data_IF_821393248730
#
_entry.id   IF_821393248730
#
_cell.length_a   1.000
_cell.length_b   1.000
_cell.length_c   1.000
_cell.angle_alpha   90.00
_cell.angle_beta   90.00
_cell.angle_gamma   90.00
#
_symmetry.space_group_name_H-M   'P 1'
#
loop_
_entity.id
_entity.type
_entity.pdbx_description
1 polymer ?
#
# COMPACT_ATOMS: atom_id res chain seq x y z
N UNK A 1 35.98 9.60 -2.79
CA UNK A 1 35.78 8.00 -2.42
C UNK A 1 34.55 8.67 -0.93
N UNK A 2 33.63 9.01 -1.61
CA UNK A 2 32.42 9.54 -0.55
C UNK A 2 30.80 9.23 -0.88
N UNK A 3 30.64 8.85 -2.09
CA UNK A 3 29.37 8.75 -2.94
C UNK A 3 28.61 7.58 -2.43
N UNK A 4 29.54 6.76 -1.97
CA UNK A 4 29.09 4.48 -1.92
C UNK A 4 28.80 4.79 -0.52
N UNK A 5 29.04 5.67 0.55
CA UNK A 5 28.61 5.30 2.10
C UNK A 5 27.09 5.84 1.98
N UNK A 6 26.84 6.81 1.25
CA UNK A 6 25.53 7.98 1.45
C UNK A 6 24.22 6.91 0.90
N UNK A 7 24.59 6.06 0.35
CA UNK A 7 23.83 4.84 -0.43
C UNK A 7 23.65 3.55 0.30
N UNK A 8 24.31 3.84 1.22
CA UNK A 8 24.47 1.98 2.35
C UNK A 8 23.05 2.61 2.94
N UNK A 9 22.87 3.78 4.07
CA UNK A 9 22.10 4.42 4.92
C UNK A 9 20.74 4.10 4.50
N UNK A 10 20.63 4.66 3.15
CA UNK A 10 18.96 5.03 2.50
C UNK A 10 18.14 3.33 2.23
N UNK A 11 19.29 2.36 1.86
CA UNK A 11 18.80 0.64 2.11
C UNK A 11 18.67 0.56 3.23
N UNK A 12 19.63 0.40 4.20
CA UNK A 12 18.97 -0.08 5.26
C UNK A 12 17.71 0.37 6.19
N UNK A 13 17.21 1.96 6.03
CA UNK A 13 15.98 2.67 6.00
C UNK A 13 15.13 1.97 5.62
N UNK A 14 14.78 1.88 4.13
CA UNK A 14 14.14 1.37 3.45
C UNK A 14 13.73 -0.28 3.70
N UNK A 15 14.77 -0.68 4.26
CA UNK A 15 14.70 -2.27 5.10
C UNK A 15 13.74 -2.08 6.25
N UNK A 16 14.41 -1.56 7.33
CA UNK A 16 13.42 -1.26 8.30
C UNK A 16 12.22 -0.36 8.47
N UNK A 17 12.15 -0.01 7.42
CA UNK A 17 10.29 0.95 7.30
C UNK A 17 9.46 0.21 7.04
N UNK A 18 9.86 -0.92 6.36
CA UNK A 18 9.01 -1.96 6.40
C UNK A 18 8.68 -3.11 7.24
N UNK A 19 9.78 -3.38 8.43
CA UNK A 19 9.45 -4.06 9.44
C UNK A 19 8.80 -3.22 10.64
N UNK A 20 8.88 -1.78 10.47
CA UNK A 20 8.80 -0.75 11.92
C UNK A 20 7.34 -0.65 11.84
N UNK A 21 7.43 0.65 10.32
CA UNK A 21 6.18 1.40 10.54
C UNK A 21 4.87 0.67 10.05
N UNK A 22 4.63 -0.67 9.14
CA UNK A 22 3.50 -1.37 9.49
C UNK A 22 2.63 -2.09 10.82
N UNK A 23 3.97 -2.74 11.60
CA UNK A 23 3.32 -2.96 12.84
C UNK A 23 3.04 -1.72 13.66
N UNK A 24 3.58 -1.09 13.89
CA UNK A 24 3.30 0.36 14.59
C UNK A 24 2.46 1.00 14.01
N UNK A 25 1.73 0.70 12.98
CA UNK A 25 0.44 1.47 12.51
C UNK A 25 -0.41 0.61 12.63
N UNK A 26 -0.02 -0.61 13.09
CA UNK A 26 -1.53 -1.57 13.18
C UNK A 26 -1.27 -1.50 14.89
N UNK A 27 -0.20 -0.95 15.41
CA UNK A 27 -0.14 -1.10 17.40
C UNK A 27 -1.23 0.25 17.48
N UNK A 28 -1.16 1.15 16.57
CA UNK A 28 -2.13 2.17 16.89
C UNK A 28 -3.21 1.96 16.50
N UNK A 29 -3.54 1.54 15.75
CA UNK A 29 -5.22 0.93 15.22
C UNK A 29 -5.43 0.28 16.45
N UNK A 30 -5.30 -1.08 16.99
CA UNK A 30 -5.46 -1.95 17.94
C UNK A 30 -5.49 -0.69 19.32
N UNK A 31 -4.55 0.15 19.59
CA UNK A 31 -4.91 1.09 20.50
C UNK A 31 -5.92 2.15 20.68
N UNK A 32 -6.48 2.44 19.87
CA UNK A 32 -7.81 2.66 19.34
C UNK A 32 -9.30 2.17 19.32
N UNK A 33 -8.73 0.62 19.09
CA UNK A 33 -9.88 -0.28 18.88
C UNK A 33 -10.25 -0.74 20.50
N UNK A 34 -8.88 -0.97 21.14
CA UNK A 34 -8.81 -1.83 22.52
C UNK A 34 -8.45 -2.63 22.52
N UNK A 35 -8.80 -3.67 21.41
CA UNK A 35 -8.35 -5.18 20.67
C UNK A 35 -6.79 -5.42 20.66
N UNK A 36 -5.61 -5.39 21.97
CA UNK A 36 -4.63 -6.01 21.62
C UNK A 36 -4.72 -7.23 21.39
N UNK A 37 -3.48 -7.93 20.02
CA UNK A 37 -3.33 -8.46 19.57
C UNK A 37 -1.77 -8.39 19.26
N UNK A 38 -1.52 -9.38 19.81
CA UNK A 38 0.40 -9.95 19.26
C UNK A 38 0.63 -10.37 18.21
N UNK A 39 -0.86 -11.70 18.41
CA UNK A 39 -0.39 -12.04 16.95
C UNK A 39 -0.63 -11.52 15.87
N UNK A 40 -1.49 -10.34 15.54
CA UNK A 40 -2.00 -9.43 14.45
C UNK A 40 -0.66 -8.76 14.17
N UNK A 41 -0.08 -8.21 15.17
CA UNK A 41 1.46 -7.48 14.80
C UNK A 41 2.24 -8.09 14.18
N UNK A 42 2.14 -9.49 14.70
CA UNK A 42 3.50 -10.39 14.08
C UNK A 42 3.22 -10.85 12.69
N UNK A 43 2.06 -10.95 12.57
CA UNK A 43 1.77 -11.32 11.01
C UNK A 43 1.43 -9.83 10.16
N UNK A 44 1.06 -8.62 10.61
CA UNK A 44 1.35 -7.38 9.87
C UNK A 44 2.76 -7.27 9.69
N UNK A 45 3.57 -7.71 10.66
CA UNK A 45 5.01 -7.37 10.73
C UNK A 45 5.73 -8.23 9.89
N UNK A 46 5.33 -9.60 9.64
CA UNK A 46 6.07 -10.15 8.66
C UNK A 46 5.53 -9.89 7.41
N UNK A 47 4.00 -9.71 7.06
CA UNK A 47 3.69 -9.59 5.78
C UNK A 47 3.82 -8.03 5.02
N UNK A 48 4.26 -7.01 5.95
CA UNK A 48 4.71 -5.33 5.77
C UNK A 48 6.31 -5.61 5.30
N UNK A 49 7.43 -6.09 6.35
CA UNK A 49 8.74 -6.56 5.98
C UNK A 49 8.49 -7.43 4.24
N UNK A 50 8.02 -8.10 3.96
CA UNK A 50 7.72 -9.44 2.95
C UNK A 50 7.16 -8.42 1.62
N UNK A 51 5.98 -9.09 1.72
CA UNK A 51 5.05 -8.73 0.95
C UNK A 51 4.94 -7.07 0.10
N UNK A 52 4.34 -6.05 1.16
CA UNK A 52 4.41 -4.54 0.92
C UNK A 52 5.63 -4.09 0.61
N UNK A 53 6.64 -4.34 0.82
CA UNK A 53 7.99 -4.31 0.68
C UNK A 53 8.48 -3.77 -0.70
N UNK A 54 7.55 -4.89 -1.65
CA UNK A 54 7.46 -5.42 -2.96
C UNK A 54 6.98 -4.50 -4.01
N UNK A 55 5.36 -4.74 -3.56
CA UNK A 55 4.78 -4.37 -4.13
C UNK A 55 4.25 -3.23 -4.12
N UNK A 56 4.68 -2.30 -2.81
CA UNK A 56 3.94 -0.66 -3.10
C UNK A 56 5.05 0.10 -3.91
N UNK A 57 6.59 -0.17 -3.72
CA UNK A 57 7.65 0.53 -5.16
C UNK A 57 7.45 -0.08 -6.35
N UNK A 58 6.45 -0.98 -6.54
CA UNK A 58 6.25 -1.50 -7.83
C UNK A 58 5.49 -0.81 -8.04
N UNK A 59 4.15 -0.44 -7.34
CA UNK A 59 2.72 0.42 -7.86
C UNK A 59 3.47 1.71 -7.95
N UNK A 60 4.24 2.13 -7.15
CA UNK A 60 4.39 3.73 -7.53
C UNK A 60 5.42 4.03 -8.68
N UNK A 61 6.35 3.03 -9.19
CA UNK A 61 7.00 2.76 -10.07
C UNK A 61 5.71 2.77 -11.47
N UNK A 62 4.77 2.16 -11.54
CA UNK A 62 3.61 2.02 -12.19
C UNK A 62 3.06 3.32 -12.37
N UNK A 63 2.73 3.55 -11.49
CA UNK A 63 1.86 5.57 -11.22
C UNK A 63 3.19 6.53 -11.91
N UNK A 64 4.51 6.23 -11.77
CA UNK A 64 5.43 7.08 -12.36
C UNK A 64 5.06 6.68 -14.02
N UNK A 65 5.08 5.77 -14.48
CA UNK A 65 5.22 5.20 -15.81
C UNK A 65 4.19 5.65 -16.14
N UNK A 66 3.39 5.87 -15.92
CA UNK A 66 1.78 5.65 -16.19
C UNK A 66 1.90 7.24 -17.05
N UNK A 67 1.56 7.17 -18.59
CA UNK A 67 1.91 8.25 -19.33
C UNK A 67 0.49 8.15 -20.11
N UNK A 68 -0.53 9.47 -19.55
CA UNK A 68 -1.64 9.98 -20.23
C UNK A 68 -1.51 10.14 -21.66
N UNK A 69 -2.27 9.60 -22.83
CA UNK A 69 -2.50 10.01 -24.15
C UNK A 69 -2.95 11.07 -24.09
N UNK A 70 -2.37 12.01 -24.94
CA UNK A 70 -2.71 13.53 -25.22
C UNK A 70 -4.37 14.00 -25.91
N UNK A 71 -4.64 12.77 -26.65
CA UNK A 71 -5.69 13.02 -27.06
C UNK A 71 -6.92 12.60 -25.97
N UNK A 72 -7.07 11.76 -24.72
CA UNK A 72 -7.77 11.71 -23.91
C UNK A 72 -7.95 12.69 -22.99
N UNK A 73 -6.80 13.71 -22.60
CA UNK A 73 -6.88 14.74 -22.04
C UNK A 73 -7.82 16.02 -22.85
N UNK A 74 -7.98 15.66 -23.92
CA UNK A 74 -8.71 16.76 -24.22
C UNK A 74 -9.95 16.23 -24.77
N UNK A 75 -10.08 15.20 -24.38
CA UNK A 75 -11.59 14.60 -24.13
C UNK A 75 -12.45 14.85 -23.27
N UNK A 76 -11.86 14.74 -21.73
CA UNK A 76 -12.28 15.38 -20.30
C UNK A 76 -11.35 17.08 -19.83
N UNK A 77 -11.84 18.04 -19.65
CA UNK A 77 -11.27 18.83 -19.21
C UNK A 77 -11.08 18.94 -17.73
N UNK A 78 -11.59 17.73 -16.99
CA UNK A 78 -10.94 17.74 -15.55
C UNK A 78 -9.84 16.95 -15.42
N UNK A 79 -9.13 15.98 -16.57
CA UNK A 79 -8.11 15.25 -16.37
C UNK A 79 -7.18 16.49 -16.46
N UNK A 80 -7.16 18.02 -17.27
CA UNK A 80 -6.66 18.90 -17.47
C UNK A 80 -5.78 19.51 -16.19
N UNK A 81 -6.68 18.88 -15.23
CA UNK A 81 -6.50 19.53 -13.26
C UNK A 81 -5.34 18.15 -13.08
N UNK A 82 -5.36 16.89 -13.23
CA UNK A 82 -4.93 15.84 -12.77
C UNK A 82 -3.28 15.86 -13.91
N UNK A 83 -3.03 16.51 -14.76
CA UNK A 83 -2.03 16.49 -15.46
C UNK A 83 -1.05 17.77 -15.65
N UNK A 84 0.05 17.68 -15.81
CA UNK A 84 1.12 19.22 -16.01
C UNK A 84 1.61 19.36 -17.25
N UNK A 85 1.25 20.11 -17.97
CA UNK A 85 1.26 20.56 -19.37
C UNK A 85 2.88 20.89 -19.29
N UNK A 86 3.69 20.47 -18.63
CA UNK A 86 5.18 20.40 -19.25
C UNK A 86 5.84 19.39 -19.64
N UNK A 87 5.59 19.61 -21.01
CA UNK A 87 6.81 19.10 -22.07
C UNK A 87 6.97 17.35 -21.75
N UNK A 88 7.03 16.73 -20.96
CA UNK A 88 6.70 15.34 -20.45
C UNK A 88 5.00 15.01 -19.81
N UNK A 89 4.66 14.33 -20.58
CA UNK A 89 3.37 13.68 -20.09
C UNK A 89 2.97 12.70 -18.61
N UNK A 90 3.39 13.33 -17.38
CA UNK A 90 3.79 12.82 -16.35
C UNK A 90 2.72 12.95 -15.64
N UNK A 91 2.27 12.37 -14.64
CA UNK A 91 1.28 12.56 -13.43
C UNK A 91 1.33 13.57 -12.26
N UNK A 92 0.83 14.32 -12.16
CA UNK A 92 0.95 15.05 -11.41
C UNK A 92 1.13 15.05 -9.90
N UNK A 93 1.36 15.31 -8.84
CA UNK A 93 1.83 15.44 -7.40
C UNK A 93 -0.24 15.18 -7.24
N UNK A 94 -0.81 16.04 -7.79
CA UNK A 94 -2.62 14.99 -7.40
C UNK A 94 -2.79 13.98 -7.95
N UNK A 95 -2.40 13.79 -9.33
CA UNK A 95 -2.35 12.55 -9.74
C UNK A 95 -2.00 11.08 -9.16
N UNK A 96 -0.76 11.96 -9.09
CA UNK A 96 0.50 10.87 -7.94
C UNK A 96 -0.68 10.15 -6.63
N UNK A 97 -0.86 11.58 -5.91
CA UNK A 97 -1.72 11.39 -4.98
C UNK A 97 -3.03 10.73 -5.24
N UNK A 98 -3.90 10.63 -5.98
CA UNK A 98 -5.29 9.96 -6.14
C UNK A 98 -4.67 8.63 -6.43
N UNK A 99 -3.82 8.31 -7.95
CA UNK A 99 -2.92 6.44 -7.77
C UNK A 99 -2.65 5.72 -6.53
N UNK A 100 -2.31 7.04 -5.88
CA UNK A 100 -2.10 5.87 -4.14
C UNK A 100 -3.31 5.80 -3.51
N UNK A 101 -4.15 6.60 -3.77
CA UNK A 101 -5.37 6.36 -2.46
C UNK A 101 -6.14 5.41 -3.58
N UNK A 102 -6.16 5.63 -4.86
CA UNK A 102 -6.93 3.70 -5.20
C UNK A 102 -6.05 2.66 -5.16
N UNK A 103 -4.62 2.96 -4.98
CA UNK A 103 -4.14 1.34 -4.93
C UNK A 103 -4.55 1.30 -2.80
N UNK A 104 -4.80 2.25 -2.36
CA UNK A 104 -5.32 1.40 -0.93
C UNK A 104 -6.94 1.56 -1.07
N UNK A 105 -7.43 1.46 -2.15
CA UNK A 105 -8.57 0.65 -2.50
C UNK A 105 -9.10 -0.46 -1.28
N UNK A 106 -10.45 -0.80 -0.50
CA UNK A 106 -11.00 -1.65 -0.11
C UNK A 106 -10.33 -2.85 -0.27
N UNK A 107 -10.11 -3.34 -1.72
CA UNK A 107 -9.30 -4.41 -1.96
C UNK A 107 -7.98 -4.71 -1.57
N UNK A 108 -7.48 -3.59 -1.26
CA UNK A 108 -6.12 -3.89 -0.48
C UNK A 108 -5.84 -4.04 1.08
N UNK A 109 -6.96 -3.03 1.53
CA UNK A 109 -7.59 -3.86 2.63
C UNK A 109 -8.48 -5.30 3.34
N UNK A 110 -8.79 -5.86 2.41
CA UNK A 110 -9.56 -6.84 2.29
C UNK A 110 -8.20 -8.21 2.34
N UNK A 111 -6.92 -8.21 1.57
CA UNK A 111 -5.97 -8.72 1.69
C UNK A 111 -5.88 -8.80 3.03
N UNK A 112 -5.58 -7.86 3.56
CA UNK A 112 -4.77 -7.67 4.63
C UNK A 112 -5.72 -8.21 5.74
N UNK A 113 -6.82 -7.97 5.65
CA UNK A 113 -7.80 -8.73 6.49
C UNK A 113 -7.98 -10.33 6.23
N UNK A 114 -7.77 -10.75 5.21
CA UNK A 114 -7.71 -12.32 4.98
C UNK A 114 -6.62 -12.88 5.34
N UNK A 115 -5.53 -12.43 5.22
CA UNK A 115 -4.07 -13.01 6.01
C UNK A 115 -3.85 -12.62 7.44
N UNK A 116 -4.94 -11.64 7.90
CA UNK A 116 -5.07 -11.67 9.72
C UNK A 116 -5.74 -12.70 10.01
N UNK A 117 -6.99 -12.97 9.37
CA UNK A 117 -7.76 -13.87 9.68
C UNK A 117 -7.05 -15.18 9.18
N UNK A 118 -6.58 -15.93 8.36
CA UNK A 118 -6.27 -16.85 8.04
C UNK A 118 -4.87 -17.22 9.03
N UNK A 119 -4.33 -16.20 10.04
CA UNK A 119 -2.94 -16.47 10.31
C UNK A 119 -3.80 -16.58 11.92
N UNK A 120 -4.80 -15.74 12.47
CA UNK A 120 -5.44 -15.82 13.96
C UNK A 120 -6.09 -16.80 14.15
N UNK A 121 -6.82 -17.39 13.02
CA UNK A 121 -8.09 -18.01 13.34
C UNK A 121 -7.96 -19.72 12.61
N UNK A 122 -8.28 -20.97 13.30
CA UNK A 122 -7.48 -21.98 13.24
C UNK A 122 -8.25 -22.59 11.68
N UNK A 123 -7.38 -23.02 11.00
CA UNK A 123 -7.61 -23.42 9.76
C UNK A 123 -9.24 -24.13 9.58
N UNK A 124 -9.48 -25.44 10.16
CA UNK A 124 -10.50 -26.14 10.37
C UNK A 124 -11.86 -25.28 10.59
N UNK A 125 -12.40 -24.20 11.51
CA UNK A 125 -12.92 -23.43 11.87
C UNK A 125 -13.34 -22.13 10.32
N UNK A 126 -12.46 -22.11 9.30
CA UNK A 126 -12.61 -20.50 8.39
C UNK A 126 -13.79 -21.10 7.03
N UNK A 127 -15.27 -20.56 7.32
CA UNK A 127 -15.88 -20.30 6.71
C UNK A 127 -15.48 -19.26 5.56
N UNK A 128 -14.67 -19.76 4.42
CA UNK A 128 -14.75 -19.06 3.06
C UNK A 128 -15.39 -18.27 2.94
N UNK A 129 -16.74 -18.52 2.43
CA UNK A 129 -18.49 -17.60 2.27
C UNK A 129 -18.34 -16.58 3.30
N UNK A 130 -18.41 -16.97 4.51
CA UNK A 130 -18.27 -15.61 5.08
C UNK A 130 -17.03 -14.23 5.56
N UNK A 131 -15.89 -15.15 5.38
CA UNK A 131 -14.95 -14.49 5.73
C UNK A 131 -14.76 -13.70 4.56
N UNK A 132 -15.18 -13.73 2.94
CA UNK A 132 -15.10 -13.23 1.58
C UNK A 132 -15.88 -12.03 1.99
N UNK A 133 -17.10 -12.28 2.40
CA UNK A 133 -18.27 -11.43 2.45
C UNK A 133 -18.05 -10.05 3.50
N UNK A 134 -17.15 -10.59 4.70
CA UNK A 134 -16.97 -9.66 5.51
C UNK A 134 -15.08 -8.52 5.04
N UNK A 135 -14.73 -9.45 4.05
CA UNK A 135 -13.83 -9.11 3.76
C UNK A 135 -13.93 -7.98 1.99
N UNK A 136 -15.36 -7.87 1.72
CA UNK A 136 -15.77 -7.26 0.70
C UNK A 136 -16.76 -6.25 0.96
N UNK A 137 -17.05 -6.38 2.25
CA UNK A 137 -17.91 -5.14 3.14
C UNK A 137 -17.75 -3.83 3.91
N UNK A 138 -16.28 -4.54 4.24
CA UNK A 138 -15.56 -3.26 5.05
C UNK A 138 -14.58 -2.52 3.66
#
# INVERSE_FOLDING_TARGET
>A
MSESEHKGGSRILNHFVGWVLYPMGDLIGQLITGEFSITRTIVIMILGGTFYRIEIPYWFHKLETFTIADETVKKHPALEMLTTRVQHNYLNWLGKTLGATAYFNPLWMARHMLFITCATTPLSQIDWGNTLLHCLRT
#
